data_IF_552622731141
#
_entry.id   IF_552622731141
#
_cell.length_a   1.000
_cell.length_b   1.000
_cell.length_c   1.000
_cell.angle_alpha   90.00
_cell.angle_beta   90.00
_cell.angle_gamma   90.00
#
_symmetry.space_group_name_H-M   'P 1'
#
loop_
_entity.id
_entity.type
_entity.pdbx_description
1 polymer ?
#
# COMPACT_ATOMS: atom_id res chain seq x y z
N UNK A 1 5.90 4.93 3.67
CA UNK A 1 6.64 3.65 3.93
C UNK A 1 8.07 4.12 4.24
N UNK A 2 8.00 4.51 5.65
CA UNK A 2 9.71 4.79 5.97
C UNK A 2 10.70 3.72 6.50
N UNK A 3 9.92 3.08 7.18
CA UNK A 3 9.93 1.83 8.43
C UNK A 3 10.52 0.65 7.36
N UNK A 4 9.85 0.48 6.20
CA UNK A 4 10.19 -0.40 5.18
C UNK A 4 11.27 -0.42 4.33
N UNK A 5 11.17 0.98 3.97
CA UNK A 5 12.34 1.29 3.00
C UNK A 5 14.05 1.33 3.61
N UNK A 6 13.86 1.63 5.57
CA UNK A 6 14.90 1.75 6.12
C UNK A 6 15.49 0.53 6.11
N UNK A 7 14.44 -0.76 6.29
CA UNK A 7 14.72 -2.46 6.42
C UNK A 7 15.41 -3.15 4.92
N UNK A 8 14.91 -2.29 4.23
CA UNK A 8 15.05 -2.82 2.84
C UNK A 8 16.53 -1.99 2.25
N UNK A 9 17.16 -0.65 2.62
CA UNK A 9 18.23 -0.31 3.07
C UNK A 9 18.87 -0.63 3.91
N UNK A 10 18.52 -1.29 5.00
CA UNK A 10 19.37 -2.12 5.67
C UNK A 10 19.93 -3.68 5.05
N UNK A 11 18.78 -3.79 4.69
CA UNK A 11 19.11 -5.69 4.32
C UNK A 11 20.12 -5.47 2.65
N UNK A 12 20.00 -4.56 1.95
CA UNK A 12 20.78 -4.14 0.88
C UNK A 12 22.28 -3.72 1.55
N UNK A 13 22.42 -3.91 2.49
CA UNK A 13 23.78 -3.31 3.00
C UNK A 13 24.64 -4.84 3.16
N UNK A 14 23.83 -6.23 3.87
CA UNK A 14 24.61 -7.05 4.17
C UNK A 14 24.27 -8.09 2.64
N UNK A 15 25.27 -7.88 2.09
CA UNK A 15 25.86 -8.13 0.79
C UNK A 15 25.50 -9.82 0.76
N UNK A 16 24.77 -10.73 1.25
CA UNK A 16 24.63 -12.25 1.43
C UNK A 16 24.53 -12.16 0.10
N UNK A 17 25.39 -13.08 -0.79
CA UNK A 17 24.81 -13.44 -2.62
C UNK A 17 23.87 -14.68 -2.07
N UNK A 18 22.68 -13.53 -2.36
CA UNK A 18 21.43 -14.51 -2.71
C UNK A 18 21.23 -14.69 -4.22
N UNK A 19 20.87 -16.01 -4.75
CA UNK A 19 21.07 -16.79 -6.13
C UNK A 19 20.20 -15.80 -7.09
N UNK A 20 20.09 -15.21 -8.09
CA UNK A 20 19.07 -14.80 -8.93
C UNK A 20 18.26 -13.74 -8.94
N UNK A 21 18.29 -12.90 -7.05
CA UNK A 21 17.41 -12.06 -7.26
C UNK A 21 17.86 -10.89 -8.51
N UNK A 22 16.41 -10.46 -8.97
CA UNK A 22 16.24 -9.07 -9.49
C UNK A 22 16.64 -8.17 -8.89
N UNK A 23 17.81 -7.47 -9.62
CA UNK A 23 18.02 -6.27 -8.52
C UNK A 23 17.29 -5.26 -8.99
N UNK A 24 16.41 -4.79 -7.52
CA UNK A 24 15.42 -3.77 -8.25
C UNK A 24 16.08 -2.23 -7.70
N UNK A 25 15.70 -1.59 -9.57
CA UNK A 25 16.87 -0.18 -9.39
C UNK A 25 15.81 0.89 -8.90
N UNK A 26 16.15 1.01 -7.73
CA UNK A 26 15.46 2.33 -7.09
C UNK A 26 16.39 3.67 -8.00
N UNK A 27 15.15 4.43 -8.66
CA UNK A 27 16.14 5.87 -9.07
C UNK A 27 16.97 7.07 -8.81
N UNK A 28 18.09 6.75 -8.54
CA UNK A 28 18.53 7.66 -7.90
C UNK A 28 18.23 9.13 -7.51
N UNK A 29 17.55 9.72 -8.21
CA UNK A 29 17.17 10.70 -7.59
C UNK A 29 15.65 10.79 -7.75
N UNK A 30 14.41 10.48 -6.80
CA UNK A 30 13.36 10.55 -6.13
C UNK A 30 12.69 11.28 -7.38
N UNK A 31 11.77 10.49 -8.18
CA UNK A 31 10.42 10.82 -8.83
C UNK A 31 9.43 11.47 -8.67
N UNK A 32 9.03 12.98 -8.49
CA UNK A 32 8.16 13.42 -7.86
C UNK A 32 6.74 12.41 -8.66
N UNK A 33 6.15 12.22 -7.51
CA UNK A 33 4.60 11.86 -7.91
C UNK A 33 3.73 12.97 -8.67
N UNK A 34 2.98 11.95 -9.58
CA UNK A 34 1.67 12.92 -9.88
C UNK A 34 0.90 13.21 -9.14
N UNK A 35 0.03 11.98 -8.26
CA UNK A 35 -0.43 12.42 -7.04
C UNK A 35 -0.11 13.58 -5.91
N UNK A 36 -1.20 14.62 -6.02
CA UNK A 36 -0.94 15.55 -5.02
C UNK A 36 -1.64 15.47 -3.56
N UNK A 37 -2.86 14.50 -4.43
CA UNK A 37 -3.47 13.75 -2.88
C UNK A 37 -2.94 13.61 -1.39
N UNK A 38 -2.88 13.73 0.16
CA UNK A 38 -2.52 12.88 0.67
C UNK A 38 -2.86 11.47 1.36
N UNK A 39 -2.70 10.49 1.34
CA UNK A 39 -3.11 9.06 1.20
C UNK A 39 -3.42 9.56 2.76
N UNK A 40 -5.42 8.91 2.43
CA UNK A 40 -5.44 9.14 4.13
C UNK A 40 -5.96 7.83 4.23
N UNK A 41 -6.52 7.70 6.24
CA UNK A 41 -6.85 6.18 6.39
C UNK A 41 -5.65 4.78 6.74
N UNK A 42 -4.57 5.27 6.15
CA UNK A 42 -3.26 3.70 6.02
C UNK A 42 -2.94 4.30 7.79
N UNK A 43 -2.79 2.95 7.99
CA UNK A 43 -2.15 2.22 9.21
C UNK A 43 -1.14 3.53 9.90
N UNK A 44 -0.30 4.30 10.87
CA UNK A 44 0.27 5.14 10.98
C UNK A 44 1.92 5.28 10.72
N UNK A 45 2.47 3.10 10.23
CA UNK A 45 3.33 2.86 9.85
C UNK A 45 3.62 3.13 8.54
N UNK A 46 2.68 3.77 8.01
CA UNK A 46 3.01 4.40 6.18
C UNK A 46 3.22 5.69 6.25
N UNK A 47 3.26 7.04 7.39
CA UNK A 47 3.86 7.92 7.40
C UNK A 47 4.91 8.19 7.62
N UNK A 48 5.73 8.93 7.09
CA UNK A 48 7.32 9.51 7.33
C UNK A 48 6.94 10.52 9.57
N UNK A 49 7.24 10.25 9.88
CA UNK A 49 7.23 10.87 11.33
C UNK A 49 7.38 12.28 11.13
N UNK A 50 8.71 12.82 10.75
CA UNK A 50 8.51 14.12 10.28
C UNK A 50 7.72 14.71 9.91
N UNK A 51 7.18 14.08 8.66
CA UNK A 51 5.93 14.73 7.55
C UNK A 51 4.96 14.87 8.02
N UNK A 52 4.06 13.76 8.96
CA UNK A 52 3.08 13.60 9.81
C UNK A 52 3.02 14.40 10.96
N UNK A 53 4.49 15.02 11.98
CA UNK A 53 4.46 15.80 13.08
C UNK A 53 4.26 17.18 12.60
N UNK A 54 4.69 17.77 10.92
CA UNK A 54 4.43 18.94 10.90
C UNK A 54 3.14 19.59 10.68
N UNK A 55 1.91 18.32 10.62
CA UNK A 55 0.70 18.62 10.63
C UNK A 55 0.16 18.72 11.70
N UNK A 56 -1.11 19.73 11.95
CA UNK A 56 -1.85 19.40 13.28
C UNK A 56 -2.63 18.93 13.82
N UNK A 57 -2.97 19.29 14.89
CA UNK A 57 -3.30 17.55 15.42
C UNK A 57 -5.22 17.42 15.00
N UNK A 58 -5.87 17.69 14.43
CA UNK A 58 -7.07 18.13 13.39
C UNK A 58 -6.36 17.52 12.49
N UNK A 59 -5.60 17.74 11.48
CA UNK A 59 -5.31 17.22 10.30
C UNK A 59 -4.75 15.67 10.01
N UNK A 60 -3.73 15.41 11.63
CA UNK A 60 -3.42 14.30 11.65
C UNK A 60 -4.35 13.51 12.10
N UNK A 61 -5.26 13.41 12.98
CA UNK A 61 -6.73 12.37 13.06
C UNK A 61 -7.02 12.27 11.55
N UNK A 62 -7.24 12.83 10.75
CA UNK A 62 -7.92 13.31 9.30
C UNK A 62 -7.19 11.90 8.82
N UNK A 63 -6.01 11.88 8.77
CA UNK A 63 -4.71 11.40 7.94
C UNK A 63 -4.18 10.25 7.62
N UNK A 64 -3.91 9.75 9.07
CA UNK A 64 -3.69 8.44 9.85
C UNK A 64 -4.75 7.59 10.45
N UNK A 65 -4.49 6.02 10.07
CA UNK A 65 -6.01 5.63 10.66
C UNK A 65 -5.22 5.20 12.45
N UNK A 66 -5.51 5.78 13.32
CA UNK A 66 -5.51 5.90 14.89
C UNK A 66 -6.14 4.57 15.64
N UNK A 67 -6.40 3.59 14.80
CA UNK A 67 -7.17 2.29 15.14
C UNK A 67 -6.51 1.00 15.10
N UNK A 68 -5.25 1.05 13.91
CA UNK A 68 -4.57 0.45 13.67
C UNK A 68 -2.87 0.75 13.32
N UNK A 69 -2.28 -0.58 13.46
CA UNK A 69 -0.55 -0.77 13.47
C UNK A 69 -0.48 -2.02 12.73
N UNK A 70 0.19 -2.25 11.79
CA UNK A 70 0.99 -2.97 10.82
C UNK A 70 1.91 -3.37 11.43
N UNK A 71 2.93 -2.74 11.51
CA UNK A 71 4.32 -3.38 11.84
C UNK A 71 4.42 -3.41 13.23
N UNK A 72 5.53 -4.41 13.87
CA UNK A 72 5.97 -4.25 15.30
C UNK A 72 6.77 -3.32 15.27
N UNK A 73 6.85 -2.34 17.23
CA UNK A 73 8.18 -1.58 17.24
C UNK A 73 9.14 -1.58 16.77
N UNK A 74 9.69 -2.76 16.31
CA UNK A 74 10.90 -3.15 15.62
C UNK A 74 10.27 -4.09 14.33
N UNK A 75 10.00 -2.98 13.22
CA UNK A 75 9.86 -2.99 12.34
C UNK A 75 10.90 -4.51 11.23
N UNK A 76 12.08 -4.64 11.78
CA UNK A 76 12.63 -5.76 11.39
C UNK A 76 12.38 -7.04 11.90
N UNK A 77 11.36 -7.17 12.76
CA UNK A 77 10.61 -8.37 13.41
C UNK A 77 9.65 -9.01 12.34
N UNK A 78 8.53 -8.02 11.62
CA UNK A 78 7.79 -7.88 11.29
C UNK A 78 8.33 -7.82 9.40
N UNK A 79 9.19 -7.72 9.15
CA UNK A 79 9.54 -8.00 7.99
C UNK A 79 10.36 -9.11 7.43
N UNK A 80 10.78 -10.17 8.77
CA UNK A 80 10.69 -11.21 8.69
C UNK A 80 9.99 -12.27 7.53
N UNK A 81 11.05 -13.65 7.05
CA UNK A 81 10.31 -14.71 6.59
C UNK A 81 9.22 -15.88 7.52
N UNK A 82 9.32 -15.38 8.97
CA UNK A 82 8.65 -15.88 10.41
C UNK A 82 8.00 -15.18 11.06
N UNK A 83 6.93 -15.34 11.01
CA UNK A 83 5.73 -14.53 11.58
C UNK A 83 6.24 -14.18 12.68
N UNK A 84 5.77 -13.16 13.62
CA UNK A 84 5.88 -13.47 14.88
C UNK A 84 4.66 -13.41 15.82
N UNK A 85 5.35 -14.26 17.27
CA UNK A 85 3.45 -15.23 18.06
C UNK A 85 2.86 -13.42 17.90
N UNK A 86 2.91 -12.40 17.91
CA UNK A 86 1.88 -11.06 18.31
C UNK A 86 1.39 -10.91 17.14
N UNK A 87 1.99 -11.06 16.01
CA UNK A 87 1.12 -10.78 14.39
C UNK A 87 -0.04 -11.84 14.35
N UNK A 88 -0.24 -12.56 15.05
CA UNK A 88 -1.13 -13.64 15.13
C UNK A 88 -2.52 -13.48 15.74
N UNK A 89 -2.04 -12.25 16.59
CA UNK A 89 -3.24 -11.38 17.22
C UNK A 89 -4.29 -10.66 16.43
N UNK A 90 -5.12 -10.33 16.50
CA UNK A 90 -6.22 -9.38 15.81
C UNK A 90 -5.67 -7.82 15.89
N UNK A 91 -5.49 -7.43 14.62
CA UNK A 91 -5.49 -5.75 14.80
C UNK A 91 -6.15 -4.92 15.83
N UNK A 92 -6.65 -5.20 16.36
CA UNK A 92 -7.18 -4.14 17.49
C UNK A 92 -6.46 -4.98 18.53
N UNK A 93 -5.91 -5.79 19.36
CA UNK A 93 -5.86 -6.47 19.77
C UNK A 93 -3.76 -6.29 19.73
N UNK A 94 -3.58 -6.09 18.67
CA UNK A 94 -1.82 -5.98 18.02
C UNK A 94 -2.10 -4.40 18.20
N UNK A 95 -2.56 -3.26 17.85
CA UNK A 95 -2.43 -1.93 17.82
C UNK A 95 -2.94 -1.76 19.52
N UNK A 96 -3.98 -2.38 20.33
CA UNK A 96 -3.79 -1.84 21.99
C UNK A 96 -2.73 -2.13 22.67
N UNK A 97 -1.50 -3.12 22.33
CA UNK A 97 -0.45 -3.71 22.58
C UNK A 97 0.85 -2.75 22.46
N UNK A 98 0.78 -2.71 21.18
CA UNK A 98 1.87 -1.16 20.39
C UNK A 98 1.75 -0.49 20.16
N UNK A 99 0.95 0.38 20.97
CA UNK A 99 0.37 1.93 20.47
C UNK A 99 1.38 2.91 21.24
N UNK A 100 1.48 2.71 22.77
CA UNK A 100 2.26 3.53 23.45
C UNK A 100 3.60 3.61 23.10
N UNK A 101 4.01 2.51 22.25
CA UNK A 101 5.51 2.37 21.81
C UNK A 101 5.67 2.87 20.45
N UNK A 102 4.68 3.13 19.69
CA UNK A 102 4.96 3.37 17.84
C UNK A 102 4.50 5.13 18.09
N UNK A 103 3.43 5.41 18.79
CA UNK A 103 3.16 6.91 18.95
C UNK A 103 3.88 7.99 19.81
N UNK A 104 4.90 7.59 20.25
CA UNK A 104 6.00 8.45 20.63
C UNK A 104 6.71 9.17 20.06
N UNK A 105 7.32 8.06 18.65
CA UNK A 105 7.31 8.95 17.13
C UNK A 105 6.63 10.11 16.78
N UNK A 106 5.45 9.88 17.05
CA UNK A 106 4.48 11.05 15.84
C UNK A 106 4.31 12.27 16.58
N UNK A 107 4.63 12.58 18.20
CA UNK A 107 3.86 13.61 19.01
C UNK A 107 2.58 13.58 19.17
N UNK A 108 1.69 12.53 19.18
CA UNK A 108 0.55 12.32 18.88
C UNK A 108 -0.01 12.55 20.83
N UNK A 109 -0.73 13.34 20.61
CA UNK A 109 -1.35 13.07 22.04
C UNK A 109 -2.67 13.04 22.17
N UNK A 110 -2.70 11.84 22.91
CA UNK A 110 -3.51 10.60 23.16
C UNK A 110 -5.29 11.37 23.33
N UNK A 111 -5.44 12.12 22.35
CA UNK A 111 -6.69 12.57 21.95
C UNK A 111 -7.10 11.82 20.73
N UNK A 112 -7.53 10.35 20.35
CA UNK A 112 -8.59 9.53 19.47
C UNK A 112 -9.71 10.07 19.64
N UNK A 113 -10.56 10.79 18.36
CA UNK A 113 -11.35 11.16 18.48
C UNK A 113 -12.45 9.79 18.21
N UNK A 114 -13.39 9.46 19.12
CA UNK A 114 -14.22 8.22 18.92
C UNK A 114 -14.99 8.36 17.25
N UNK A 115 -14.68 6.90 16.81
CA UNK A 115 -14.43 6.52 15.55
C UNK A 115 -16.11 7.18 14.63
N UNK A 116 -16.54 8.07 15.52
CA UNK A 116 -18.24 8.76 15.19
C UNK A 116 -17.78 9.78 14.83
N UNK A 117 -16.73 10.39 14.77
CA UNK A 117 -16.37 12.23 15.02
C UNK A 117 -15.56 12.26 13.48
N UNK A 118 -15.16 11.14 13.15
CA UNK A 118 -13.96 11.44 11.82
C UNK A 118 -14.55 11.84 10.66
N UNK A 119 -16.00 11.58 10.60
CA UNK A 119 -16.68 11.33 9.26
C UNK A 119 -17.01 12.79 8.59
N UNK A 120 -16.79 13.96 9.74
CA UNK A 120 -17.22 15.56 9.16
C UNK A 120 -15.86 16.05 8.90
N UNK A 121 -15.11 15.37 9.04
CA UNK A 121 -13.60 16.37 9.04
C UNK A 121 -13.14 16.25 7.60
N UNK A 122 -13.78 15.65 6.65
CA UNK A 122 -12.62 15.72 5.35
C UNK A 122 -12.57 16.36 4.40
N UNK A 123 -13.21 17.58 5.00
CA UNK A 123 -13.33 18.36 3.74
C UNK A 123 -12.67 20.06 3.65
N UNK A 124 -11.64 19.56 4.50
CA UNK A 124 -10.41 20.85 5.16
C UNK A 124 -9.00 20.57 4.31
N UNK A 125 -9.15 19.18 3.95
CA UNK A 125 -7.48 19.16 3.78
C UNK A 125 -6.77 19.38 2.33
N UNK A 126 -7.73 20.15 1.52
CA UNK A 126 -7.22 20.46 -0.06
C UNK A 126 -6.58 21.46 0.04
N UNK A 127 -5.11 21.66 0.12
CA UNK A 127 -4.16 22.76 -0.35
C UNK A 127 -4.19 23.25 -1.40
N UNK A 128 -4.62 24.84 -1.22
CA UNK A 128 -4.95 25.85 -2.24
C UNK A 128 -3.83 25.99 -3.18
N UNK A 129 -3.71 25.51 -4.48
CA UNK A 129 -2.59 25.53 -5.53
C UNK A 129 -2.94 26.83 -6.03
N UNK A 130 -2.62 28.28 -5.47
CA UNK A 130 -2.72 29.45 -6.28
C UNK A 130 -2.06 29.19 -7.67
N UNK A 131 -2.82 29.23 -8.62
CA UNK A 131 -2.27 29.41 -9.77
C UNK A 131 -2.29 30.64 -10.31
N UNK A 132 -1.52 31.55 -10.43
CA UNK A 132 -1.33 32.93 -10.90
C UNK A 132 -1.37 32.49 -12.25
N UNK A 133 -2.68 32.91 -13.30
CA UNK A 133 -2.90 33.10 -14.25
C UNK A 133 -2.76 34.05 -15.08
N UNK A 134 -1.28 34.64 -15.61
CA UNK A 134 -1.42 35.49 -16.23
C UNK A 134 -1.84 35.63 -17.90
N UNK A 135 -3.20 35.66 -18.04
CA UNK A 135 -3.88 35.74 -19.59
C UNK A 135 -3.27 36.63 -20.69
N UNK A 136 -2.54 36.08 -21.24
CA UNK A 136 -2.22 36.77 -22.37
C UNK A 136 -3.31 35.93 -23.42
N UNK A 137 -3.49 36.99 -24.39
CA UNK A 137 -4.70 36.60 -25.34
C UNK A 137 -4.09 36.35 -26.52
N UNK A 138 -4.51 35.09 -26.89
CA UNK A 138 -3.92 34.86 -28.09
C UNK A 138 -5.37 34.30 -29.01
N UNK A 139 -5.92 34.87 -29.88
CA UNK A 139 -7.45 34.46 -30.69
C UNK A 139 -6.48 33.14 -32.02
N UNK A 140 -7.60 32.88 -32.32
CA UNK A 140 -7.00 31.69 -33.57
C UNK A 140 -7.66 30.15 -32.96
N UNK A 141 -8.49 30.46 -33.31
CA UNK A 141 -10.03 29.35 -33.99
C UNK A 141 -9.43 28.11 -34.87
N UNK A 142 -9.42 26.58 -33.92
CA UNK A 142 -9.29 25.66 -35.43
C UNK A 142 -10.09 24.14 -34.79
N UNK A 143 -11.23 24.29 -35.20
CA UNK A 143 -11.85 23.17 -35.88
C UNK A 143 -11.77 21.31 -34.51
N UNK A 144 -12.61 20.99 -34.42
CA UNK A 144 -13.31 19.64 -33.86
C UNK A 144 -12.85 18.25 -34.49
N UNK A 145 -12.39 17.58 -33.98
CA UNK A 145 -12.49 15.51 -34.19
C UNK A 145 -12.61 14.77 -32.79
N UNK A 146 -14.07 14.20 -33.00
CA UNK A 146 -14.64 13.29 -32.52
C UNK A 146 -13.75 11.90 -32.51
N UNK A 147 -13.71 11.35 -31.20
CA UNK A 147 -13.09 10.26 -30.71
C UNK A 147 -13.79 9.22 -30.40
N UNK A 148 -15.29 9.40 -30.96
CA UNK A 148 -15.78 8.46 -30.33
C UNK A 148 -16.12 6.64 -31.32
N UNK A 149 -14.93 6.13 -30.74
CA UNK A 149 -15.14 4.62 -31.07
C UNK A 149 -13.24 3.96 -30.41
N UNK A 150 -13.79 3.00 -29.29
CA UNK A 150 -12.50 2.46 -29.14
C UNK A 150 -13.11 1.83 -27.85
N UNK A 151 -14.50 1.00 -28.20
CA UNK A 151 -15.44 -0.44 -27.14
C UNK A 151 -15.80 -1.44 -27.42
N UNK A 152 -14.54 -1.85 -28.92
CA UNK A 152 -15.10 -3.25 -29.32
C UNK A 152 -14.42 -4.61 -28.81
N UNK A 153 -15.36 -5.16 -27.47
CA UNK A 153 -15.79 -6.44 -26.84
C UNK A 153 -14.53 -7.23 -27.77
N UNK A 154 -14.05 -7.84 -26.47
CA UNK A 154 -13.77 -9.39 -26.36
C UNK A 154 -14.49 -10.34 -25.43
N UNK A 155 -15.60 -10.74 -25.26
CA UNK A 155 -15.65 -11.64 -25.01
C UNK A 155 -16.13 -12.94 -25.87
N UNK A 156 -15.19 -14.03 -25.51
CA UNK A 156 -15.02 -15.41 -26.19
C UNK A 156 -14.63 -16.28 -25.33
N UNK A 157 -16.35 -16.56 -24.91
CA UNK A 157 -17.00 -17.97 -24.18
C UNK A 157 -15.97 -18.93 -25.14
N UNK A 158 -15.61 -19.75 -24.67
CA UNK A 158 -15.21 -20.86 -24.97
C UNK A 158 -15.49 -22.01 -24.04
N UNK A 159 -16.64 -22.33 -24.82
CA UNK A 159 -17.30 -23.65 -24.56
C UNK A 159 -16.36 -24.54 -25.01
N UNK A 160 -15.97 -25.81 -24.47
CA UNK A 160 -15.55 -27.34 -24.61
C UNK A 160 -16.06 -27.83 -23.66
N UNK A 161 -16.55 -29.19 -24.85
CA UNK A 161 -17.79 -30.50 -24.41
C UNK A 161 -17.22 -31.32 -23.35
N UNK A 162 -18.49 -31.86 -22.98
CA UNK A 162 -18.40 -32.79 -22.02
C UNK A 162 -18.11 -34.12 -23.04
N UNK A 163 -17.05 -35.46 -22.61
CA UNK A 163 -17.32 -36.16 -23.58
C UNK A 163 -16.71 -37.18 -22.25
N UNK A 164 -17.94 -38.17 -21.54
CA UNK A 164 -17.90 -39.21 -20.95
C UNK A 164 -17.54 -40.27 -21.83
N UNK A 165 -16.89 -40.78 -20.88
CA UNK A 165 -16.49 -42.69 -21.08
C UNK A 165 -17.07 -43.82 -21.79
N UNK A 166 -16.60 -44.83 -21.78
CA UNK A 166 -15.85 -45.83 -20.49
C UNK A 166 -15.19 -46.75 -20.83
N UNK A 167 -14.42 -47.02 -19.99
CA UNK A 167 -13.66 -48.57 -19.72
C UNK A 167 -12.88 -49.33 -20.60
N UNK A 168 -11.86 -50.03 -20.21
CA UNK A 168 -11.60 -51.11 -19.94
C UNK A 168 -10.36 -52.15 -19.97
N UNK A 169 -9.81 -53.16 -18.55
CA UNK A 169 -8.91 -54.12 -18.72
C UNK A 169 -7.41 -53.81 -18.45
N UNK A 170 -6.77 -53.91 -16.89
CA UNK A 170 -6.14 -54.77 -16.61
C UNK A 170 -4.38 -54.84 -16.84
N UNK A 171 -4.12 -55.06 -15.32
CA UNK A 171 -3.07 -56.29 -15.10
C UNK A 171 -1.24 -55.92 -15.14
N UNK A 172 -0.70 -55.98 -13.96
CA UNK A 172 0.77 -56.65 -13.62
C UNK A 172 1.80 -55.43 -12.50
N UNK A 173 1.00 -55.61 -11.16
CA UNK A 173 2.00 -56.39 -10.51
C UNK A 173 3.40 -56.40 -10.52
N UNK A 174 4.28 -55.98 -9.55
CA UNK A 174 5.39 -56.25 -8.89
C UNK A 174 6.25 -55.17 -7.78
N UNK A 175 6.05 -54.59 -6.50
CA UNK A 175 6.58 -55.32 -5.53
C UNK A 175 8.44 -55.84 -6.21
N UNK A 176 9.36 -55.03 -5.45
CA UNK A 176 10.23 -55.89 -4.60
C UNK A 176 11.13 -54.82 -4.11
N UNK A 177 10.80 -54.50 -2.66
CA UNK A 177 11.99 -54.42 -2.03
C UNK A 177 13.11 -55.18 -1.80
N UNK A 178 14.28 -54.32 -1.77
CA UNK A 178 15.50 -54.52 -0.78
C UNK A 178 16.47 -53.26 -0.40
#
# INVERSE_FOLDING_TARGET
MQRVNEEIFKAKKDNRKTSNRREHLIPDEPLKSVCTQVPKGLPIDFYDPSWLNSHSAGQKTIIYDAFNIEFLPDASQSLRGIQHPNERLGDKKFANKYWDQVIDCYDILHEIPDEEELDDLDEELETESEVESTKEESDGEEEVQELAELNQLHDQDTEMEDVREPDDFTHGSSHVAF
#
